data_IF_872362959261
#
_entry.id   IF_872362959261
#
_cell.length_a   1.000
_cell.length_b   1.000
_cell.length_c   1.000
_cell.angle_alpha   90.00
_cell.angle_beta   90.00
_cell.angle_gamma   90.00
#
_symmetry.space_group_name_H-M   'P 1'
#
loop_
_entity.id
_entity.type
_entity.pdbx_description
1 polymer ?
#
# COMPACT_ATOMS: atom_id res chain seq x y z
N UNK A 1 -6.52 -3.66 -11.02
CA UNK A 1 -6.76 -3.85 -10.02
C UNK A 1 -5.51 -4.80 -9.53
N UNK A 2 -4.58 -4.91 -9.89
CA UNK A 2 -3.40 -5.73 -9.79
C UNK A 2 -1.66 -5.62 -9.83
N UNK A 3 -1.66 -4.83 -9.17
CA UNK A 3 -0.36 -3.76 -9.19
C UNK A 3 0.80 -4.89 -9.27
N UNK A 4 1.31 -4.64 -10.17
CA UNK A 4 2.47 -6.15 -10.80
C UNK A 4 3.58 -6.21 -9.64
N UNK A 5 3.35 -6.88 -9.00
CA UNK A 5 4.31 -7.04 -6.93
C UNK A 5 3.75 -6.58 -5.85
N UNK A 6 2.29 -6.82 -5.81
CA UNK A 6 1.60 -6.65 -5.07
C UNK A 6 1.32 -8.44 -4.84
N UNK A 7 1.82 -8.45 -3.65
CA UNK A 7 1.63 -10.22 -3.02
C UNK A 7 -0.09 -10.44 -2.87
N UNK A 8 -0.36 -9.20 -1.94
CA UNK A 8 -2.47 -9.25 -1.64
C UNK A 8 -2.38 -7.46 -2.19
N UNK A 9 -4.00 -7.94 -2.21
CA UNK A 9 -4.68 -6.42 -2.32
C UNK A 9 -5.94 -6.53 -2.12
N UNK A 10 -6.61 -5.65 -1.39
CA UNK A 10 -8.27 -5.47 -0.92
C UNK A 10 -8.66 -4.51 -0.39
N UNK A 11 -9.84 -3.84 -0.57
CA UNK A 11 -10.56 -2.73 -0.42
C UNK A 11 -10.09 -2.62 1.03
N UNK A 12 -9.95 -1.25 1.68
CA UNK A 12 -9.59 -1.06 2.99
C UNK A 12 -10.25 -0.11 3.36
N UNK A 13 -10.88 0.09 4.61
CA UNK A 13 -12.08 0.42 5.35
C UNK A 13 -13.12 0.63 4.03
N UNK A 14 -14.09 1.34 4.29
CA UNK A 14 -15.48 1.75 4.25
C UNK A 14 -14.98 2.95 2.91
N UNK A 15 -13.97 3.55 2.92
CA UNK A 15 -13.95 4.69 1.63
C UNK A 15 -13.24 4.25 0.39
N UNK A 16 -13.06 4.46 -0.96
CA UNK A 16 -12.42 4.20 -2.24
C UNK A 16 -11.07 3.54 -2.16
N UNK A 17 -10.39 3.53 -1.15
CA UNK A 17 -9.10 3.27 -0.65
C UNK A 17 -8.76 1.64 -1.02
N UNK A 18 -7.77 1.29 -2.04
CA UNK A 18 -7.24 -0.12 -1.85
C UNK A 18 -5.72 0.17 -1.35
N UNK A 19 -5.40 -1.24 -0.18
CA UNK A 19 -4.39 -1.12 0.21
C UNK A 19 -4.19 -2.52 -0.37
N UNK A 20 -2.38 -2.75 -0.80
CA UNK A 20 -1.82 -3.76 -1.31
C UNK A 20 -0.54 -3.91 -0.05
N UNK A 21 -0.46 -5.72 -0.08
CA UNK A 21 0.92 -6.20 0.23
C UNK A 21 2.01 -6.02 -0.61
N UNK A 22 3.04 -5.69 -0.24
CA UNK A 22 3.99 -5.70 -1.05
C UNK A 22 5.96 -6.12 -0.35
N UNK A 23 6.59 -6.38 -0.84
CA UNK A 23 7.63 -6.72 0.05
C UNK A 23 8.09 -5.35 0.00
N UNK A 24 9.06 -5.42 1.17
CA UNK A 24 9.82 -3.56 1.51
C UNK A 24 10.78 -3.42 0.61
N UNK A 25 11.44 -4.35 -0.15
CA UNK A 25 12.54 -4.06 -0.88
C UNK A 25 11.91 -3.62 -2.38
N UNK A 26 10.68 -3.80 -2.53
CA UNK A 26 9.73 -3.05 -3.54
C UNK A 26 8.55 -2.10 -3.63
N UNK A 27 8.71 -1.82 -2.36
CA UNK A 27 7.75 -0.92 -2.17
C UNK A 27 7.35 0.36 -2.88
N UNK A 28 8.79 1.25 -2.92
CA UNK A 28 9.22 2.79 -3.81
C UNK A 28 8.73 1.99 -5.23
N UNK A 29 8.97 1.07 -5.53
CA UNK A 29 9.01 0.57 -7.39
C UNK A 29 7.53 0.64 -7.44
N UNK A 30 6.69 -0.32 -6.95
CA UNK A 30 5.27 -0.33 -6.80
C UNK A 30 4.44 0.67 -6.80
N UNK A 31 4.53 1.80 -6.20
CA UNK A 31 4.12 2.97 -5.76
C UNK A 31 4.18 3.86 -6.88
N UNK A 32 5.63 3.92 -7.38
CA UNK A 32 5.50 5.02 -8.87
C UNK A 32 5.31 4.14 -9.98
N UNK A 33 5.09 3.00 -10.10
CA UNK A 33 4.02 2.23 -11.20
C UNK A 33 2.66 2.75 -10.92
N UNK A 34 1.92 2.34 -9.90
CA UNK A 34 0.75 2.66 -9.11
C UNK A 34 0.36 4.27 -9.66
N UNK A 35 1.21 5.03 -9.28
CA UNK A 35 1.24 6.52 -9.17
C UNK A 35 1.12 7.04 -10.48
N UNK A 36 2.05 6.47 -11.54
CA UNK A 36 2.06 6.67 -12.71
C UNK A 36 1.03 5.95 -13.81
N UNK A 37 0.10 5.45 -13.17
CA UNK A 37 -1.51 5.10 -14.12
C UNK A 37 -2.47 5.44 -13.48
N UNK A 38 -3.21 5.57 -12.16
CA UNK A 38 -3.97 5.69 -11.26
C UNK A 38 -3.93 7.58 -10.51
N UNK A 39 -2.96 8.17 -10.82
CA UNK A 39 -2.88 9.52 -9.98
C UNK A 39 -1.96 9.31 -8.85
N UNK A 40 -1.45 10.76 -8.13
CA UNK A 40 -0.65 10.83 -7.16
C UNK A 40 -0.87 10.03 -5.98
N UNK A 41 -1.75 9.69 -5.47
CA UNK A 41 -2.57 9.22 -3.96
C UNK A 41 -1.97 7.93 -4.22
N UNK A 42 -0.82 8.03 -3.52
CA UNK A 42 -0.39 6.24 -3.43
C UNK A 42 0.88 6.98 -2.23
N UNK A 43 0.93 6.32 -0.90
CA UNK A 43 1.34 6.50 0.32
C UNK A 43 2.08 4.73 0.74
N UNK A 44 3.25 4.99 0.77
CA UNK A 44 3.68 3.96 1.48
C UNK A 44 3.64 3.81 3.32
N UNK A 45 3.06 2.92 3.90
CA UNK A 45 3.24 2.78 5.00
C UNK A 45 3.63 0.99 5.69
N UNK A 46 4.18 1.41 6.44
CA UNK A 46 5.04 0.14 7.28
C UNK A 46 3.64 -0.83 7.90
N UNK A 47 4.26 -2.04 8.06
CA UNK A 47 2.89 -2.56 9.78
C UNK A 47 3.29 -2.38 10.49
N UNK A 48 2.35 -2.19 10.99
CA UNK A 48 2.63 -1.67 13.14
C UNK A 48 1.27 -2.93 13.95
N UNK A 49 1.95 -3.57 14.24
CA UNK A 49 1.40 -4.55 14.95
C UNK A 49 1.19 -4.73 16.43
N UNK A 50 1.80 -3.89 16.91
CA UNK A 50 2.07 -3.24 18.59
C UNK A 50 0.78 -1.80 18.73
N UNK A 51 0.10 -1.20 17.45
CA UNK A 51 -0.58 0.01 17.72
C UNK A 51 0.16 0.54 18.62
N UNK A 52 -0.89 1.84 19.40
CA UNK A 52 -0.51 2.67 19.99
C UNK A 52 -0.27 2.16 21.48
N UNK A 53 1.18 2.04 21.28
CA UNK A 53 2.25 2.12 22.62
C UNK A 53 1.96 3.57 23.61
N UNK A 54 1.40 3.21 25.10
CA UNK A 54 1.03 4.06 25.72
C UNK A 54 2.26 4.34 26.63
N UNK A 55 3.13 5.39 26.64
CA UNK A 55 4.45 6.02 27.20
C UNK A 55 4.18 6.63 28.49
#
# INVERSE_FOLDING_TARGET
LGAAGALATWLSGSGPTVAGLVDAASADAVARQVAVGEGEHVRVVGLDINGVALV
#
